data_IF_310218588139
#
_entry.id   IF_310218588139
#
_cell.length_a   1.000
_cell.length_b   1.000
_cell.length_c   1.000
_cell.angle_alpha   90.00
_cell.angle_beta   90.00
_cell.angle_gamma   90.00
#
_symmetry.space_group_name_H-M   'P 1'
#
loop_
_entity.id
_entity.type
_entity.pdbx_description
1 polymer ?
#
# COMPACT_ATOMS: atom_id res chain seq x y z
N UNK A 1 14.39 15.87 38.56
CA UNK A 1 13.65 13.90 38.78
C UNK A 1 14.91 12.96 39.69
N UNK A 2 14.16 12.68 40.33
CA UNK A 2 15.39 11.14 40.93
C UNK A 2 15.56 10.24 40.24
N UNK A 3 17.00 9.66 40.58
CA UNK A 3 17.30 8.79 39.92
C UNK A 3 16.95 7.47 39.72
N UNK A 4 16.50 7.46 40.52
CA UNK A 4 15.32 5.87 40.43
C UNK A 4 14.39 6.02 39.23
N UNK A 5 13.12 7.36 39.39
CA UNK A 5 12.72 7.61 38.64
C UNK A 5 12.89 7.42 37.02
N UNK A 6 14.74 8.22 37.05
CA UNK A 6 14.87 8.38 35.22
C UNK A 6 15.32 6.21 35.06
N UNK A 7 15.72 5.83 36.10
CA UNK A 7 15.88 4.50 35.87
C UNK A 7 14.58 3.39 34.93
N UNK A 8 13.31 4.04 35.97
CA UNK A 8 12.32 3.05 35.38
C UNK A 8 11.55 3.56 34.08
N UNK A 9 11.81 5.43 33.71
CA UNK A 9 11.50 5.72 32.53
C UNK A 9 12.09 4.69 31.35
N UNK A 10 13.44 4.58 31.98
CA UNK A 10 14.26 4.29 30.39
C UNK A 10 13.71 3.23 30.23
N UNK A 11 13.48 2.11 31.23
CA UNK A 11 13.13 0.96 31.11
C UNK A 11 11.46 0.32 30.68
N UNK A 12 10.65 1.91 31.01
CA UNK A 12 9.56 1.35 30.24
C UNK A 12 9.33 1.70 28.96
N UNK A 13 10.26 3.00 28.30
CA UNK A 13 9.91 3.36 27.06
C UNK A 13 10.83 2.22 26.26
N UNK A 14 12.03 1.40 26.68
CA UNK A 14 12.69 0.36 25.76
C UNK A 14 11.81 -0.98 25.95
N UNK A 15 10.99 -1.17 27.07
CA UNK A 15 10.02 -2.37 26.89
C UNK A 15 8.69 -2.31 25.79
N UNK A 16 8.40 -0.98 25.79
CA UNK A 16 6.90 -0.40 24.69
C UNK A 16 7.89 -0.46 23.64
N UNK A 17 9.29 0.07 23.24
CA UNK A 17 9.57 -0.23 21.68
C UNK A 17 9.42 -1.46 21.07
N UNK A 18 10.29 -2.46 22.08
CA UNK A 18 10.64 -3.99 22.07
C UNK A 18 8.94 -4.58 21.47
N UNK A 19 7.80 -4.53 22.83
CA UNK A 19 6.71 -4.98 22.60
C UNK A 19 5.94 -3.94 20.63
N UNK A 20 6.06 -2.97 20.73
CA UNK A 20 5.49 -2.37 19.81
C UNK A 20 5.97 -3.19 18.33
N UNK A 21 7.48 -2.87 18.33
CA UNK A 21 8.20 -3.33 17.20
C UNK A 21 8.15 -5.02 17.01
N UNK A 22 8.28 -5.79 17.82
CA UNK A 22 7.75 -6.94 18.16
C UNK A 22 6.27 -7.27 17.53
N UNK A 23 5.55 -6.52 17.78
CA UNK A 23 4.00 -6.83 17.11
C UNK A 23 3.82 -6.31 15.83
N UNK A 24 4.82 -5.35 15.35
CA UNK A 24 4.99 -5.14 13.74
C UNK A 24 5.70 -6.23 13.20
N UNK A 25 7.40 -7.26 13.64
CA UNK A 25 7.54 -8.22 13.30
C UNK A 25 6.51 -9.68 12.62
N UNK A 26 5.38 -9.54 13.80
CA UNK A 26 4.78 -10.70 13.86
C UNK A 26 3.78 -10.52 12.83
N UNK A 27 3.00 -9.54 12.56
CA UNK A 27 2.75 -9.01 11.42
C UNK A 27 3.21 -8.67 10.70
N UNK A 28 4.16 -7.89 9.92
CA UNK A 28 5.51 -8.59 9.11
C UNK A 28 4.80 -10.16 8.62
N UNK A 29 5.71 -10.95 9.48
CA UNK A 29 5.72 -12.40 9.07
C UNK A 29 4.45 -13.21 8.61
N UNK A 30 3.34 -12.45 9.43
CA UNK A 30 2.36 -13.33 8.57
C UNK A 30 1.74 -12.52 7.73
N UNK A 31 1.95 -11.31 7.31
CA UNK A 31 1.43 -11.03 5.93
C UNK A 31 2.35 -11.71 4.87
N UNK A 32 4.07 -11.98 5.15
CA UNK A 32 4.68 -12.41 4.30
C UNK A 32 4.59 -13.72 4.18
N UNK A 33 4.20 -14.49 5.19
CA UNK A 33 3.42 -16.12 5.21
C UNK A 33 2.22 -15.88 4.34
N UNK A 34 1.04 -15.47 4.34
CA UNK A 34 0.13 -15.50 3.75
C UNK A 34 0.14 -15.37 2.27
N UNK A 35 0.92 -13.98 1.61
CA UNK A 35 1.34 -13.76 0.85
C UNK A 35 1.98 -14.73 -0.09
N UNK A 36 3.49 -15.46 0.52
CA UNK A 36 4.00 -16.77 -0.21
C UNK A 36 2.81 -18.18 -0.10
N UNK A 37 1.82 -18.13 0.75
CA UNK A 37 1.06 -18.89 1.05
C UNK A 37 0.05 -19.30 -0.76
N UNK A 38 -0.64 -17.54 -0.83
CA UNK A 38 -1.10 -17.20 -1.45
C UNK A 38 -0.59 -17.55 -3.14
N UNK A 39 0.76 -17.08 -3.09
CA UNK A 39 1.32 -17.09 -4.28
C UNK A 39 1.67 -18.34 -4.60
N UNK A 40 1.69 -19.49 -3.65
CA UNK A 40 2.05 -21.03 -4.03
C UNK A 40 1.08 -22.07 -4.04
N UNK A 41 0.13 -21.59 -3.74
CA UNK A 41 -0.95 -22.36 -3.33
C UNK A 41 -2.31 -21.59 -3.34
N UNK A 42 -2.71 -20.46 -3.54
CA UNK A 42 -4.09 -20.19 -3.90
C UNK A 42 -5.14 -20.49 -3.96
N UNK A 43 -4.98 -22.09 -4.43
CA UNK A 43 -6.36 -22.44 -5.18
C UNK A 43 -6.79 -23.57 -3.17
N UNK A 44 -5.63 -23.91 -2.26
CA UNK A 44 -6.17 -24.04 -1.11
C UNK A 44 -6.74 -23.19 -0.18
N UNK A 45 -6.05 -22.10 -0.64
CA UNK A 45 -5.93 -20.85 0.40
C UNK A 45 -8.08 -19.99 0.19
N UNK A 46 -8.05 -20.14 -0.97
CA UNK A 46 -9.62 -20.16 -1.78
C UNK A 46 -10.58 -20.81 -0.65
N UNK A 47 -10.11 -22.48 -0.82
CA UNK A 47 -10.96 -23.37 -0.22
C UNK A 47 -11.19 -22.97 1.22
N UNK A 48 -10.20 -22.71 2.19
CA UNK A 48 -10.05 -22.46 3.47
C UNK A 48 -10.73 -21.00 4.03
N UNK A 49 -10.91 -20.38 2.84
CA UNK A 49 -11.25 -18.74 3.43
C UNK A 49 -12.64 -18.27 2.79
N UNK A 50 -12.92 -19.47 1.93
CA UNK A 50 -14.49 -19.64 0.89
C UNK A 50 -14.45 -18.59 -0.18
N UNK A 51 -15.26 -19.20 -1.03
CA UNK A 51 -15.44 -18.97 -2.32
C UNK A 51 -16.17 -17.36 -2.40
N UNK A 52 -15.13 -16.28 -1.95
CA UNK A 52 -15.10 -14.80 -2.65
C UNK A 52 -15.32 -15.22 -3.87
N UNK A 53 -16.15 -14.75 -4.71
CA UNK A 53 -17.16 -14.78 -6.34
C UNK A 53 -15.84 -14.32 -6.83
N UNK A 54 -15.12 -15.05 -7.93
CA UNK A 54 -14.44 -15.36 -8.94
C UNK A 54 -12.50 -14.55 -9.22
N UNK A 55 -11.98 -15.41 -9.55
CA UNK A 55 -10.49 -15.78 -10.12
C UNK A 55 -9.79 -15.93 -9.15
N UNK A 56 -9.00 -17.19 -8.95
CA UNK A 56 -8.08 -17.58 -8.54
C UNK A 56 -6.49 -17.31 -8.27
N UNK A 57 -6.72 -16.25 -9.62
CA UNK A 57 -5.60 -15.66 -10.09
C UNK A 57 -5.38 -13.70 -9.26
N UNK A 58 -6.23 -13.62 -8.72
CA UNK A 58 -6.64 -12.38 -7.80
C UNK A 58 -5.79 -12.37 -6.38
N UNK A 59 -5.46 -13.18 -5.74
CA UNK A 59 -5.27 -13.57 -4.86
C UNK A 59 -3.61 -13.92 -4.98
N UNK A 60 -3.07 -14.28 -5.90
CA UNK A 60 -1.54 -13.97 -6.41
C UNK A 60 -0.84 -13.44 -6.92
N UNK A 61 -1.33 -12.21 -7.31
CA UNK A 61 -0.70 -10.76 -7.47
C UNK A 61 -0.73 -9.73 -5.99
N UNK A 62 -2.06 -9.95 -5.23
CA UNK A 62 -1.82 -9.15 -4.33
C UNK A 62 -0.78 -10.06 -2.91
N UNK A 63 -0.70 -10.76 -3.34
CA UNK A 63 0.28 -11.62 -2.85
C UNK A 63 1.77 -11.44 -3.20
N UNK A 64 1.93 -10.17 -4.18
CA UNK A 64 3.26 -10.01 -4.34
C UNK A 64 3.24 -8.41 -3.85
N UNK A 65 2.35 -7.81 -3.57
CA UNK A 65 2.14 -6.29 -2.75
C UNK A 65 2.31 -6.69 -1.04
N UNK A 66 1.72 -8.19 -0.75
CA UNK A 66 1.73 -8.68 0.84
C UNK A 66 3.09 -9.03 1.06
N UNK A 67 3.79 -10.07 0.23
CA UNK A 67 5.48 -10.33 0.27
C UNK A 67 5.92 -8.64 0.57
N UNK A 68 5.89 -8.12 -0.82
CA UNK A 68 6.74 -6.83 -0.28
C UNK A 68 6.32 -5.77 0.80
N UNK A 69 5.59 -5.81 1.16
CA UNK A 69 5.37 -4.85 2.65
C UNK A 69 5.45 -5.79 3.50
N UNK A 70 4.85 -7.20 3.52
CA UNK A 70 5.30 -7.89 5.00
C UNK A 70 6.97 -8.19 5.62
N UNK A 71 7.37 -8.39 4.13
CA UNK A 71 9.10 -7.87 3.69
C UNK A 71 9.69 -7.11 4.45
N UNK A 72 8.93 -5.75 4.15
CA UNK A 72 9.27 -4.39 4.95
C UNK A 72 9.42 -4.31 6.31
N UNK A 73 7.74 -4.71 6.87
CA UNK A 73 7.69 -4.91 7.80
C UNK A 73 8.60 -5.34 9.23
N UNK A 74 8.52 -6.86 8.70
CA UNK A 74 9.24 -7.91 9.15
C UNK A 74 11.16 -7.46 9.25
N UNK A 75 11.23 -6.34 8.40
CA UNK A 75 12.55 -6.03 8.85
C UNK A 75 12.91 -4.71 9.37
N UNK A 76 11.97 -3.78 9.71
CA UNK A 76 11.44 -2.17 10.30
C UNK A 76 11.69 -3.46 12.12
N UNK A 77 10.75 -4.13 12.02
CA UNK A 77 10.08 -4.60 13.16
C UNK A 77 11.46 -5.77 13.37
N UNK A 78 12.64 -5.97 13.37
CA UNK A 78 13.41 -6.89 13.73
C UNK A 78 14.56 -5.95 14.66
N UNK A 79 14.98 -4.48 13.24
CA UNK A 79 15.70 -4.06 13.49
C UNK A 79 14.94 -2.84 14.85
N UNK A 80 14.23 -2.35 15.16
CA UNK A 80 13.58 -2.01 16.35
C UNK A 80 13.76 -2.73 17.39
N UNK A 81 13.01 -4.09 17.38
CA UNK A 81 13.04 -4.86 18.57
C UNK A 81 14.67 -5.33 19.16
N UNK A 82 15.47 -6.08 17.88
CA UNK A 82 17.01 -6.22 17.96
C UNK A 82 17.48 -5.12 18.58
N UNK A 83 17.43 -4.02 18.01
CA UNK A 83 18.12 -2.62 18.19
C UNK A 83 17.73 -2.16 19.98
N UNK A 84 16.92 -2.34 20.44
CA UNK A 84 16.36 -1.86 21.50
C UNK A 84 16.99 -3.04 22.67
N UNK A 85 16.58 -4.35 21.73
CA UNK A 85 16.67 -5.32 23.40
C UNK A 85 18.30 -5.54 23.31
N UNK A 86 19.23 -5.23 22.16
CA UNK A 86 20.71 -5.56 22.36
C UNK A 86 21.42 -4.73 22.91
N UNK A 87 20.69 -3.39 23.23
CA UNK A 87 21.39 -2.07 23.34
C UNK A 87 22.23 -1.23 22.15
N UNK A 88 22.03 -1.42 21.03
CA UNK A 88 22.91 -1.82 19.85
C UNK A 88 22.78 -0.03 19.30
N UNK A 89 23.87 0.80 19.26
CA UNK A 89 23.90 2.07 18.89
C UNK A 89 23.37 1.49 17.34
N UNK A 90 23.93 0.96 16.14
CA UNK A 90 23.92 1.06 14.79
C UNK A 90 22.66 0.37 14.47
N UNK A 91 22.09 -0.82 15.38
CA UNK A 91 20.60 -1.14 15.04
C UNK A 91 19.78 0.07 15.13
N UNK A 92 19.55 0.72 16.25
CA UNK A 92 19.03 1.56 16.49
C UNK A 92 18.95 2.73 15.26
N UNK A 93 20.26 2.93 15.05
CA UNK A 93 20.59 3.82 13.88
C UNK A 93 19.77 3.52 12.53
N UNK A 94 20.20 2.05 12.43
CA UNK A 94 19.55 1.87 11.11
C UNK A 94 18.11 1.89 11.18
N UNK A 95 17.26 1.61 12.09
CA UNK A 95 15.96 1.73 12.65
C UNK A 95 15.57 2.85 12.06
N UNK A 96 15.98 4.02 12.72
CA UNK A 96 15.83 5.37 12.89
C UNK A 96 15.65 5.85 11.17
N UNK A 97 16.72 5.52 10.56
CA UNK A 97 16.83 6.08 9.11
C UNK A 97 16.16 5.39 8.18
N UNK A 98 15.95 3.95 8.15
CA UNK A 98 14.84 3.20 7.55
C UNK A 98 13.06 4.34 7.75
N UNK A 99 12.95 4.35 9.21
CA UNK A 99 11.95 4.81 9.19
C UNK A 99 11.78 6.67 8.42
N UNK A 100 13.19 7.59 9.08
CA UNK A 100 12.76 8.50 8.69
C UNK A 100 12.75 8.58 6.71
N UNK A 101 13.61 7.77 5.99
CA UNK A 101 13.16 7.97 4.91
C UNK A 101 11.83 7.23 4.35
N UNK A 102 10.89 6.51 5.17
CA UNK A 102 9.59 6.35 4.96
C UNK A 102 8.83 7.39 4.82
N UNK A 103 9.51 7.84 6.26
CA UNK A 103 8.20 9.39 6.35
C UNK A 103 8.76 10.44 5.41
N UNK A 104 9.70 10.64 5.12
CA UNK A 104 10.15 11.51 4.11
C UNK A 104 9.48 11.02 2.11
N UNK A 105 9.57 9.84 2.18
CA UNK A 105 8.75 9.58 0.88
C UNK A 105 7.35 9.64 1.30
N UNK A 106 6.56 9.37 2.04
CA UNK A 106 5.25 9.89 2.52
C UNK A 106 4.88 10.88 2.21
N UNK A 107 5.71 12.40 3.02
CA UNK A 107 5.31 13.31 2.85
C UNK A 107 5.31 13.85 1.26
N UNK A 108 6.75 13.52 0.79
CA UNK A 108 6.80 13.63 -0.63
C UNK A 108 5.65 12.92 -1.64
N UNK A 109 5.12 12.20 -1.70
CA UNK A 109 4.05 11.28 -1.98
C UNK A 109 2.65 12.39 -1.91
N UNK A 110 2.37 12.12 -0.72
CA UNK A 110 1.35 13.38 -0.30
C UNK A 110 1.15 14.79 -0.87
N UNK A 111 2.75 15.10 -1.17
CA UNK A 111 2.60 16.81 -1.64
C UNK A 111 2.44 16.36 -3.03
N UNK A 112 2.92 15.54 -3.55
CA UNK A 112 3.01 15.24 -5.45
C UNK A 112 1.48 14.70 -5.63
N UNK A 113 0.69 14.07 -4.68
CA UNK A 113 -0.63 13.49 -4.86
C UNK A 113 -2.04 14.97 -4.05
N UNK A 114 -1.49 15.36 -3.74
CA UNK A 114 -2.46 16.49 -3.10
C UNK A 114 -2.14 18.14 -3.90
N UNK A 115 -1.42 18.33 -4.44
CA UNK A 115 -0.25 19.98 -4.39
C UNK A 115 0.03 19.65 -6.02
N UNK A 116 1.16 18.84 -6.39
CA UNK A 116 1.04 18.79 -7.76
C UNK A 116 0.17 17.57 -8.59
N UNK A 117 -1.15 17.89 -8.54
CA UNK A 117 -2.19 16.82 -9.05
C UNK A 117 -1.74 16.74 -10.86
N UNK A 118 -1.37 17.55 -11.21
CA UNK A 118 -0.61 17.01 -12.84
C UNK A 118 0.77 15.99 -13.15
N UNK A 119 0.95 16.57 -11.98
CA UNK A 119 2.51 15.80 -12.15
C UNK A 119 2.21 14.28 -11.79
N UNK A 120 1.33 13.96 -10.67
CA UNK A 120 1.28 12.69 -10.54
C UNK A 120 0.57 11.91 -11.23
N UNK A 121 -0.46 12.90 -12.02
CA UNK A 121 -1.71 12.11 -13.30
C UNK A 121 -0.87 11.38 -14.43
N UNK A 122 0.75 12.60 -14.62
CA UNK A 122 1.07 12.38 -16.02
C UNK A 122 2.27 11.22 -15.70
N UNK A 123 3.33 11.26 -14.32
CA UNK A 123 3.81 9.83 -13.78
C UNK A 123 2.85 8.70 -13.44
N UNK A 124 1.58 8.61 -13.30
CA UNK A 124 0.88 7.44 -13.09
C UNK A 124 0.13 7.01 -14.38
N UNK A 125 0.40 7.97 -15.59
CA UNK A 125 0.12 7.89 -16.38
C UNK A 125 0.99 7.23 -17.26
N UNK A 126 2.46 7.71 -17.18
CA UNK A 126 3.61 7.16 -17.67
C UNK A 126 3.59 5.34 -17.20
N UNK A 127 3.08 5.23 -15.96
CA UNK A 127 3.58 3.86 -15.32
C UNK A 127 2.42 2.79 -15.72
N UNK A 128 1.19 3.23 -14.90
CA UNK A 128 -0.35 2.29 -15.47
C UNK A 128 -0.57 2.19 -16.77
N UNK A 129 -0.78 3.51 -17.85
CA UNK A 129 -1.45 2.97 -18.82
C UNK A 129 -0.54 2.13 -19.93
N UNK A 130 0.80 1.84 -19.82
CA UNK A 130 1.45 0.80 -20.57
C UNK A 130 1.19 -0.48 -20.09
N UNK A 131 0.66 -0.70 -18.20
CA UNK A 131 0.62 -1.77 -17.63
C UNK A 131 -0.94 -2.26 -17.86
N UNK A 132 -1.96 -1.47 -18.41
CA UNK A 132 -3.01 -1.66 -18.35
C UNK A 132 -3.03 -1.92 -19.99
N UNK A 133 -2.39 -1.50 -20.79
CA UNK A 133 -2.67 -2.38 -22.19
C UNK A 133 -2.01 -3.90 -22.62
N UNK A 134 -1.02 -3.95 -21.68
CA UNK A 134 -0.63 -5.08 -21.99
C UNK A 134 -0.88 -5.99 -20.73
N UNK A 135 -0.86 -5.98 -19.97
CA UNK A 135 -1.74 -6.95 -18.84
C UNK A 135 -3.26 -6.84 -18.42
N UNK A 136 -3.81 -5.45 -18.97
CA UNK A 136 -5.64 -5.65 -18.32
C UNK A 136 -6.28 -6.96 -20.26
N UNK A 137 -6.99 -7.92 -19.60
CA UNK A 137 -7.19 -8.94 -20.20
C UNK A 137 -6.23 -10.48 -20.75
N UNK A 138 -4.89 -9.90 -20.20
CA UNK A 138 -3.51 -10.93 -20.66
C UNK A 138 -3.24 -11.65 -19.53
N UNK A 139 -3.07 -10.78 -18.30
CA UNK A 139 -2.97 -11.20 -16.66
C UNK A 139 -4.55 -11.26 -16.21
N UNK A 140 -4.93 -12.21 -15.91
CA UNK A 140 -5.94 -12.40 -14.81
C UNK A 140 -6.05 -11.46 -13.56
N UNK A 141 -4.47 -11.53 -12.86
CA UNK A 141 -4.19 -11.11 -11.69
C UNK A 141 -4.20 -9.51 -11.85
N UNK A 142 -3.84 -8.60 -12.56
CA UNK A 142 -3.92 -7.37 -13.35
C UNK A 142 -5.62 -6.97 -13.44
N UNK A 143 -6.29 -8.15 -14.40
CA UNK A 143 -7.40 -7.48 -14.48
C UNK A 143 -7.82 -7.55 -13.14
N UNK A 144 -8.08 -8.79 -12.23
CA UNK A 144 -8.87 -8.50 -11.51
C UNK A 144 -8.64 -7.60 -10.72
N UNK A 145 -7.40 -6.61 -10.09
CA UNK A 145 -7.66 -6.19 -9.48
C UNK A 145 -7.96 -4.78 -10.00
N UNK A 146 -8.04 -4.23 -11.26
CA UNK A 146 -8.26 -3.38 -11.90
C UNK A 146 -10.04 -3.52 -12.34
N UNK A 147 -10.32 -4.47 -12.25
CA UNK A 147 -11.98 -4.95 -12.19
C UNK A 147 -12.33 -4.03 -11.30
N UNK A 148 -11.77 -4.40 -9.42
CA UNK A 148 -11.83 -4.45 -8.37
C UNK A 148 -11.64 -2.33 -7.94
N UNK A 149 -10.56 -1.90 -8.59
CA UNK A 149 -10.73 -1.15 -8.59
C UNK A 149 -12.21 0.13 -9.30
N UNK A 150 -12.28 -0.60 -10.64
CA UNK A 150 -13.19 -0.23 -11.46
C UNK A 150 -14.47 -0.08 -10.64
N UNK A 151 -14.64 -1.13 -10.03
CA UNK A 151 -15.93 -1.67 -9.65
C UNK A 151 -16.29 -0.40 -8.08
N UNK A 152 -15.27 -0.99 -7.69
CA UNK A 152 -15.53 0.11 -6.37
C UNK A 152 -15.05 1.44 -5.75
N UNK A 153 -14.54 2.10 -6.96
CA UNK A 153 -14.20 3.54 -7.25
C UNK A 153 -15.46 3.82 -8.71
N UNK A 154 -16.33 3.20 -8.73
CA UNK A 154 -16.90 3.65 -10.25
C UNK A 154 -16.30 4.50 -10.93
N UNK A 155 -15.56 3.83 -11.80
CA UNK A 155 -14.53 4.81 -12.24
C UNK A 155 -14.09 3.53 -13.95
N UNK A 156 -13.59 4.31 -14.51
CA UNK A 156 -12.60 3.62 -15.88
C UNK A 156 -11.73 3.51 -16.52
N UNK A 157 -10.25 2.72 -16.94
CA UNK A 157 -9.21 3.32 -16.99
C UNK A 157 -8.70 3.90 -16.08
N UNK A 158 -7.08 5.07 -16.31
CA UNK A 158 -6.52 5.48 -15.18
C UNK A 158 -7.41 6.27 -15.27
N UNK A 159 -7.23 7.41 -16.86
CA UNK A 159 -7.59 8.70 -17.06
C UNK A 159 -9.08 8.43 -17.84
N UNK A 160 -10.15 7.45 -18.49
CA UNK A 160 -10.86 7.14 -19.29
C UNK A 160 -10.69 6.40 -20.09
N UNK A 161 -11.82 5.44 -20.30
CA UNK A 161 -12.10 4.48 -21.62
C UNK A 161 -10.77 4.17 -22.58
N UNK A 162 -10.71 5.80 -22.87
CA UNK A 162 -9.90 5.14 -23.93
C UNK A 162 -8.24 4.81 -23.90
N UNK A 163 -7.47 4.73 -22.74
CA UNK A 163 -6.34 3.99 -21.73
C UNK A 163 -6.37 2.64 -22.33
N UNK A 164 -8.12 2.04 -23.19
CA UNK A 164 -7.98 0.68 -23.29
C UNK A 164 -7.81 0.70 -25.23
N UNK A 165 -7.45 1.56 -26.10
CA UNK A 165 -7.30 2.07 -27.16
C UNK A 165 -6.16 1.01 -27.36
N UNK A 166 -6.22 0.05 -28.32
CA UNK A 166 -5.16 -0.34 -28.55
C UNK A 166 -4.52 -1.56 -27.46
N UNK A 167 -5.13 -2.09 -26.74
CA UNK A 167 -4.70 -3.41 -25.70
C UNK A 167 -5.03 -4.24 -25.93
N UNK A 168 -4.29 -5.18 -25.24
CA UNK A 168 -5.23 -6.26 -25.71
C UNK A 168 -6.18 -7.28 -25.45
N UNK A 169 -6.78 -6.34 -24.37
CA UNK A 169 -8.30 -6.27 -24.11
C UNK A 169 -8.99 -6.05 -25.37
N UNK A 170 -8.74 -4.96 -25.87
CA UNK A 170 -9.48 -4.07 -26.89
C UNK A 170 -9.66 -5.69 -28.51
N UNK A 171 -8.29 -5.66 -28.24
CA UNK A 171 -7.70 -6.44 -29.78
C UNK A 171 -8.45 -7.96 -29.72
N UNK A 172 -8.54 -8.45 -28.25
CA UNK A 172 -9.23 -9.73 -28.20
C UNK A 172 -10.64 -9.83 -27.92
N UNK A 173 -11.53 -8.69 -27.79
CA UNK A 173 -12.55 -9.17 -27.19
C UNK A 173 -13.82 -7.72 -27.96
N UNK A 174 -13.03 -6.79 -29.24
CA UNK A 174 -13.49 -6.07 -29.65
C UNK A 174 -14.45 -4.93 -28.88
N UNK A 175 -14.09 -4.63 -27.68
CA UNK A 175 -15.01 -3.52 -26.72
C UNK A 175 -14.01 -3.30 -25.95
N UNK A 176 -14.85 -2.75 -25.06
CA UNK A 176 -14.29 -2.03 -23.58
C UNK A 176 -14.71 -2.87 -22.58
N UNK A 177 -13.59 -2.88 -20.85
CA UNK A 177 -14.37 -3.32 -19.58
C UNK A 177 -16.24 -2.63 -19.53
N UNK A 178 -16.88 -3.52 -19.16
CA UNK A 178 -18.28 -3.33 -18.53
C UNK A 178 -18.47 -2.23 -18.33
N UNK A 179 -17.18 -2.24 -16.71
CA UNK A 179 -17.42 -1.07 -16.11
C UNK A 179 -16.96 0.23 -16.55
N UNK A 180 -16.19 0.74 -17.75
CA UNK A 180 -16.29 1.95 -18.63
C UNK A 180 -17.98 1.95 -19.44
N UNK A 181 -18.95 1.41 -19.23
CA UNK A 181 -20.28 1.32 -19.36
C UNK A 181 -21.73 1.42 -18.76
N UNK A 182 -20.99 1.51 -17.54
CA UNK A 182 -21.67 1.51 -16.48
C UNK A 182 -22.21 0.51 -15.98
N UNK A 183 -21.48 -1.24 -16.32
CA UNK A 183 -22.49 -2.64 -16.27
C UNK A 183 -22.80 -2.94 -17.66
N UNK A 184 -22.93 -1.90 -18.34
CA UNK A 184 -23.88 -2.47 -19.56
C UNK A 184 -23.16 -3.06 -20.69
N UNK A 185 -23.59 -4.11 -21.42
CA UNK A 185 -23.30 -5.29 -22.30
C UNK A 185 -23.90 -5.16 -23.43
N UNK A 186 -23.85 -5.16 -24.85
CA UNK A 186 -22.40 -5.08 -25.38
C UNK A 186 -21.12 -3.47 -24.90
N UNK A 187 -20.04 -3.58 -24.70
CA UNK A 187 -19.17 -2.28 -24.10
C UNK A 187 -18.72 -2.11 -24.72
N UNK A 188 -19.18 -0.37 -26.39
CA UNK A 188 -18.63 -0.31 -27.46
C UNK A 188 -18.11 1.04 -26.99
N UNK A 189 -17.29 1.52 -28.41
CA UNK A 189 -16.89 2.65 -28.26
C UNK A 189 -17.83 3.92 -27.76
N UNK A 190 -18.86 3.96 -29.16
CA UNK A 190 -20.25 4.73 -28.80
C UNK A 190 -20.66 4.81 -27.34
N UNK A 191 -21.00 3.56 -26.83
CA UNK A 191 -21.27 3.21 -25.29
C UNK A 191 -20.50 4.14 -23.99
N UNK A 192 -19.36 3.71 -24.47
CA UNK A 192 -18.05 4.17 -23.40
C UNK A 192 -18.20 6.09 -23.51
N UNK A 193 -18.31 6.85 -24.39
CA UNK A 193 -18.14 7.75 -25.28
C UNK A 193 -19.25 8.29 -24.25
N UNK A 194 -20.61 7.93 -24.65
CA UNK A 194 -22.23 8.18 -24.13
C UNK A 194 -21.95 8.28 -22.80
N UNK A 195 -21.47 7.12 -22.24
CA UNK A 195 -21.93 7.06 -20.54
C UNK A 195 -20.88 7.89 -19.84
N UNK A 196 -19.44 8.17 -20.90
CA UNK A 196 -18.61 9.03 -20.15
C UNK A 196 -17.85 9.20 -18.73
N UNK A 197 -18.02 7.59 -18.11
CA UNK A 197 -17.56 7.07 -17.12
C UNK A 197 -16.36 7.73 -16.34
N UNK A 198 -15.69 8.68 -15.13
CA UNK A 198 -14.55 8.88 -14.99
C UNK A 198 -13.30 8.16 -14.87
N UNK A 199 -12.17 8.82 -15.43
CA UNK A 199 -11.04 8.01 -14.73
C UNK A 199 -10.68 7.47 -13.57
N UNK A 200 -10.27 6.55 -12.58
CA UNK A 200 -9.67 6.69 -11.72
C UNK A 200 -9.03 7.24 -10.80
N UNK A 201 -7.84 7.92 -11.46
CA UNK A 201 -7.52 9.25 -10.87
C UNK A 201 -7.85 10.13 -9.99
N UNK A 202 -8.79 10.78 -11.24
CA UNK A 202 -9.88 11.63 -10.71
C UNK A 202 -10.81 11.35 -9.74
N UNK A 203 -11.58 10.43 -10.04
CA UNK A 203 -12.46 9.71 -9.10
C UNK A 203 -11.60 8.80 -7.44
N UNK A 204 -10.76 9.10 -7.63
CA UNK A 204 -9.94 8.90 -6.43
C UNK A 204 -9.34 9.77 -5.18
N UNK A 205 -8.87 10.75 -6.39
CA UNK A 205 -8.45 11.93 -5.78
C UNK A 205 -9.60 13.10 -5.35
N UNK A 206 -10.95 13.05 -6.17
CA UNK A 206 -12.33 13.25 -5.17
C UNK A 206 -12.89 12.56 -4.17
N UNK A 207 -12.41 11.34 -3.67
CA UNK A 207 -13.16 10.26 -3.16
C UNK A 207 -12.25 10.82 -2.02
N UNK A 208 -10.47 11.20 -2.13
CA UNK A 208 -10.24 11.85 -0.99
C UNK A 208 -10.18 13.31 -0.16
N UNK A 209 -10.49 14.09 -1.67
CA UNK A 209 -11.08 15.44 -1.48
C UNK A 209 -12.28 15.49 -0.40
N UNK A 210 -13.02 14.45 -0.98
CA UNK A 210 -14.65 14.53 -0.11
C UNK A 210 -14.82 14.20 1.51
N UNK A 211 -13.51 12.59 1.62
CA UNK A 211 -13.34 11.97 2.70
C UNK A 211 -11.99 12.73 3.47
N UNK A 212 -11.68 13.65 3.18
CA UNK A 212 -10.31 14.22 3.45
C UNK A 212 -10.21 14.28 5.12
N UNK A 213 -11.26 14.34 5.88
CA UNK A 213 -10.96 14.20 7.16
C UNK A 213 -10.63 12.94 7.49
N UNK A 214 -11.32 12.01 7.19
CA UNK A 214 -10.68 10.29 7.16
C UNK A 214 -9.48 10.15 6.86
N UNK A 215 -9.29 10.41 5.55
CA UNK A 215 -7.88 10.16 4.96
C UNK A 215 -7.18 11.22 5.40
N UNK A 216 -7.40 12.20 5.78
CA UNK A 216 -6.06 12.92 6.62
C UNK A 216 -5.95 12.55 8.29
N UNK A 217 -6.74 11.94 8.79
CA UNK A 217 -7.08 11.53 10.15
C UNK A 217 -5.97 10.29 10.02
N UNK A 218 -5.74 9.44 9.24
CA UNK A 218 -5.33 7.90 8.71
C UNK A 218 -4.02 9.07 8.86
N UNK A 219 -3.55 9.41 7.81
CA UNK A 219 -2.57 10.06 7.46
C UNK A 219 -1.40 10.45 8.00
N UNK A 220 -2.07 11.73 9.54
CA UNK A 220 -2.00 11.73 10.83
C UNK A 220 -1.38 10.89 12.04
N UNK A 221 -2.24 9.65 12.06
CA UNK A 221 -1.48 8.99 12.62
C UNK A 221 -0.69 8.12 12.12
N UNK A 222 -0.54 7.99 11.07
CA UNK A 222 0.64 7.12 10.83
C UNK A 222 1.91 8.30 11.30
N UNK A 223 1.90 9.28 10.48
CA UNK A 223 2.91 10.47 10.80
C UNK A 223 3.08 10.04 12.01
N UNK A 224 2.51 10.20 13.07
CA UNK A 224 2.60 10.34 14.42
C UNK A 224 3.16 9.26 15.22
N UNK A 225 3.02 8.09 14.59
CA UNK A 225 3.61 6.87 15.19
C UNK A 225 5.17 6.73 14.24
N UNK A 226 5.42 7.23 13.48
CA UNK A 226 6.87 7.37 12.86
C UNK A 226 7.82 8.28 13.99
N UNK A 227 7.13 9.58 13.80
CA UNK A 227 8.28 10.30 14.48
C UNK A 227 7.99 10.00 16.40
N UNK A 228 7.13 9.49 16.49
CA UNK A 228 7.19 8.87 17.70
C UNK A 228 8.27 7.67 18.04
N UNK A 229 8.37 6.68 16.61
CA UNK A 229 9.24 5.50 16.94
C UNK A 229 10.33 6.51 16.48
N UNK A 230 11.10 7.34 15.77
CA UNK A 230 12.14 8.18 15.38
C UNK A 230 12.60 8.84 17.26
N UNK A 231 11.69 9.15 17.37
CA UNK A 231 12.03 9.98 18.74
C UNK A 231 12.77 8.91 20.15
N UNK A 232 11.43 8.32 20.10
CA UNK A 232 11.98 6.94 20.74
C UNK A 232 13.20 6.03 20.50
N UNK A 233 13.59 5.83 19.33
CA UNK A 233 14.65 5.15 19.09
C UNK A 233 15.86 6.38 19.19
N UNK A 234 15.80 7.49 19.03
CA UNK A 234 17.36 8.59 19.23
C UNK A 234 17.15 8.76 21.14
N UNK A 235 16.32 8.58 21.82
CA UNK A 235 16.20 8.93 22.87
C UNK A 235 16.97 7.62 24.08
N UNK A 236 16.70 6.53 23.16
CA UNK A 236 17.36 5.16 23.40
C UNK A 236 18.93 5.23 23.26
N UNK A 237 19.16 5.85 21.80
CA UNK A 237 20.47 5.75 21.36
C UNK A 237 21.33 6.85 22.63
N UNK A 238 20.89 8.03 22.88
CA UNK A 238 21.79 8.95 23.53
C UNK A 238 21.91 8.64 25.13
N UNK A 239 20.59 7.80 25.28
CA UNK A 239 20.74 6.93 26.70
C UNK A 239 21.76 6.06 26.93
N UNK A 240 22.41 5.62 25.68
CA UNK A 240 23.12 4.51 25.42
C UNK A 240 24.97 5.00 25.13
N UNK A 241 24.18 6.34 24.78
CA UNK A 241 25.85 6.99 24.96
C UNK A 241 25.88 7.57 25.98
N UNK A 242 25.54 7.64 27.04
CA UNK A 242 25.97 8.48 28.74
C UNK A 242 25.94 6.99 29.50
N UNK A 243 25.96 5.91 28.88
CA UNK A 243 26.26 4.50 29.79
C UNK A 243 27.90 4.00 29.19
#
# INVERSE_FOLDING_TARGET
>A
LSPGAKMGCFTFIKVMMILFNLAIFLSGGTLLGVGIWVKVDGESFLKIFGTLSSSILQVVNVAYLLIAIGAILLVIGFLGCYGAQKESKCLLMMFFSVVLIIFIAEVAAAVVALVFTGLAETLLTGLVTPLLKEKYGADEAFTQIWNVTMTEVHCCGLNNYTDFNNSYFYDTHHGYPRQCCDMQEPCNSTVAAEMAVQGCFKQILEEIRTNAGVAGGVAAGIAALEIAAMAVSMYLYCRLDEK
#
